data_IF_738036436881
#
_entry.id   IF_738036436881
#
_cell.length_a   1.000
_cell.length_b   1.000
_cell.length_c   1.000
_cell.angle_alpha   90.00
_cell.angle_beta   90.00
_cell.angle_gamma   90.00
#
_symmetry.space_group_name_H-M   'P 1'
#
loop_
_entity.id
_entity.type
_entity.pdbx_description
1 polymer ?
#
# COMPACT_ATOMS: atom_id res chain seq x y z
N UNK A 1 -86.71 5.15 -18.50
CA UNK A 1 -85.44 6.35 -18.74
C UNK A 1 -84.33 4.89 -19.18
N UNK A 2 -83.77 5.35 -20.48
CA UNK A 2 -82.82 4.89 -21.23
C UNK A 2 -81.54 4.68 -20.84
N UNK A 3 -80.75 3.11 -21.28
CA UNK A 3 -79.93 2.83 -21.35
C UNK A 3 -78.27 3.46 -21.46
N UNK A 4 -77.16 3.02 -21.24
CA UNK A 4 -75.93 2.25 -21.03
C UNK A 4 -75.10 1.71 -20.57
N UNK A 5 -74.51 0.63 -20.38
CA UNK A 5 -73.52 0.03 -20.87
C UNK A 5 -72.55 1.04 -21.82
N UNK A 6 -71.47 0.47 -21.91
CA UNK A 6 -70.44 0.51 -22.91
C UNK A 6 -69.37 1.79 -22.67
N UNK A 7 -68.68 1.49 -22.01
CA UNK A 7 -67.01 1.93 -22.48
C UNK A 7 -65.45 1.25 -21.77
N UNK A 8 -65.26 0.34 -21.76
CA UNK A 8 -63.78 -0.20 -22.52
C UNK A 8 -63.71 0.07 -23.62
N UNK A 9 -62.29 0.20 -22.90
CA UNK A 9 -61.59 0.99 -25.13
C UNK A 9 -61.17 2.18 -25.03
N UNK A 10 -60.17 2.75 -24.14
CA UNK A 10 -59.17 3.47 -25.08
C UNK A 10 -57.83 3.91 -25.03
N UNK A 11 -57.26 2.90 -25.97
CA UNK A 11 -55.89 3.22 -26.45
C UNK A 11 -54.69 2.52 -25.39
N UNK A 12 -54.49 1.48 -25.50
CA UNK A 12 -52.91 0.37 -25.25
C UNK A 12 -52.30 1.66 -26.27
N UNK A 13 -51.79 2.88 -25.91
CA UNK A 13 -50.58 4.02 -26.44
C UNK A 13 -49.87 4.68 -25.65
N UNK A 14 -48.78 3.24 -25.24
CA UNK A 14 -47.48 3.54 -25.07
C UNK A 14 -46.49 2.18 -24.88
N UNK A 15 -47.03 2.17 -26.37
CA UNK A 15 -45.83 1.05 -26.84
C UNK A 15 -44.77 1.50 -26.94
N UNK A 16 -43.59 0.99 -26.40
CA UNK A 16 -42.01 0.72 -26.77
C UNK A 16 -41.00 1.92 -27.06
N UNK A 17 -41.25 2.73 -26.21
CA UNK A 17 -39.74 3.26 -26.45
C UNK A 17 -38.89 1.95 -25.61
N UNK A 18 -38.16 0.78 -26.36
CA UNK A 18 -36.69 0.60 -26.11
C UNK A 18 -35.98 1.41 -26.29
N UNK A 19 -35.19 2.07 -25.27
CA UNK A 19 -34.09 2.80 -25.11
C UNK A 19 -32.94 2.01 -25.28
N UNK A 20 -32.70 1.37 -26.63
CA UNK A 20 -31.29 0.23 -26.45
C UNK A 20 -30.05 1.36 -26.99
N UNK A 21 -30.44 2.41 -26.70
CA UNK A 21 -29.56 3.28 -27.06
C UNK A 21 -28.63 4.25 -25.96
N UNK A 22 -29.06 3.38 -24.18
CA UNK A 22 -28.12 3.98 -23.38
C UNK A 22 -26.87 2.85 -23.11
N UNK A 23 -27.45 2.07 -23.08
CA UNK A 23 -26.57 1.02 -23.44
C UNK A 23 -24.94 0.89 -24.06
N UNK A 24 -25.08 1.84 -24.97
CA UNK A 24 -23.85 1.76 -25.94
C UNK A 24 -23.11 2.71 -26.06
N UNK A 25 -22.96 3.60 -24.78
CA UNK A 25 -21.85 4.94 -24.76
C UNK A 25 -21.36 4.38 -23.39
N UNK A 26 -20.93 3.44 -22.72
CA UNK A 26 -19.98 3.13 -21.86
C UNK A 26 -19.65 1.75 -21.80
N UNK A 27 -19.12 1.39 -22.88
CA UNK A 27 -18.13 0.57 -23.43
C UNK A 27 -16.81 0.52 -22.89
N UNK A 28 -16.36 1.48 -21.75
CA UNK A 28 -15.22 0.99 -20.99
C UNK A 28 -15.82 0.19 -19.61
N UNK A 29 -16.99 0.71 -19.05
CA UNK A 29 -17.53 0.30 -18.02
C UNK A 29 -18.18 -0.95 -17.92
N UNK A 30 -18.98 -1.21 -19.41
CA UNK A 30 -19.86 -2.25 -19.15
C UNK A 30 -18.46 -3.59 -19.79
N UNK A 31 -17.54 -3.36 -20.68
CA UNK A 31 -16.42 -4.05 -20.73
C UNK A 31 -15.56 -4.94 -19.24
N UNK A 32 -15.77 -3.67 -18.28
CA UNK A 32 -15.41 -4.90 -17.04
C UNK A 32 -16.67 -5.42 -16.30
N UNK A 33 -17.04 -5.34 -16.71
CA UNK A 33 -19.37 -6.35 -16.17
C UNK A 33 -19.53 -7.06 -16.92
N UNK A 34 -19.06 -6.95 -18.60
CA UNK A 34 -19.39 -8.12 -19.73
C UNK A 34 -18.10 -9.14 -19.69
N UNK A 35 -16.65 -8.61 -19.96
CA UNK A 35 -15.60 -9.26 -19.79
C UNK A 35 -15.02 -10.53 -19.09
N UNK A 36 -15.12 -11.57 -19.45
CA UNK A 36 -14.38 -12.42 -18.67
C UNK A 36 -13.14 -12.14 -19.11
N UNK A 37 -12.12 -11.73 -18.14
CA UNK A 37 -11.43 -11.22 -17.65
C UNK A 37 -10.48 -11.99 -18.26
N UNK A 38 -9.50 -11.96 -19.03
CA UNK A 38 -8.40 -12.82 -19.94
C UNK A 38 -7.96 -13.30 -18.46
N UNK A 39 -7.36 -14.61 -18.66
CA UNK A 39 -6.57 -15.44 -17.88
C UNK A 39 -5.57 -14.80 -17.14
N UNK A 40 -5.33 -14.56 -17.61
CA UNK A 40 -3.97 -13.17 -17.14
C UNK A 40 -4.03 -12.43 -16.51
N UNK A 41 -5.51 -11.69 -16.52
CA UNK A 41 -5.32 -10.44 -15.54
C UNK A 41 -6.57 -11.39 -14.40
N UNK A 42 -6.95 -11.85 -14.31
CA UNK A 42 -7.74 -13.01 -13.19
C UNK A 42 -6.52 -13.57 -12.05
N UNK A 43 -5.27 -13.87 -12.56
CA UNK A 43 -3.99 -13.87 -11.77
C UNK A 43 -3.72 -12.91 -11.24
N UNK A 44 -3.52 -11.88 -11.90
CA UNK A 44 -3.44 -10.23 -11.30
C UNK A 44 -4.11 -9.99 -10.31
N UNK A 45 -5.30 -9.96 -10.45
CA UNK A 45 -6.79 -9.32 -9.68
C UNK A 45 -6.66 -10.88 -8.44
N UNK A 46 -6.51 -12.18 -8.46
CA UNK A 46 -6.30 -13.14 -7.61
C UNK A 46 -5.04 -12.53 -6.15
N UNK A 47 -4.05 -12.55 -7.33
CA UNK A 47 -2.71 -12.29 -6.29
C UNK A 47 -3.23 -10.90 -5.47
N UNK A 48 -3.41 -9.70 -6.12
CA UNK A 48 -4.22 -8.46 -5.26
C UNK A 48 -5.11 -8.75 -3.97
N UNK A 49 -6.37 -10.06 -4.77
CA UNK A 49 -7.17 -9.65 -3.67
C UNK A 49 -6.77 -11.38 -2.75
N UNK A 50 -5.88 -11.74 -2.73
CA UNK A 50 -5.05 -12.54 -1.39
C UNK A 50 -4.26 -11.68 -0.65
N UNK A 51 -3.09 -10.67 -1.36
CA UNK A 51 -2.87 -9.93 -1.23
C UNK A 51 -3.19 -9.13 0.04
N UNK A 52 -4.67 -8.46 -0.38
CA UNK A 52 -5.51 -7.57 0.47
C UNK A 52 -5.71 -8.08 1.43
N UNK A 53 -6.44 -9.68 1.50
CA UNK A 53 -6.62 -10.67 2.93
C UNK A 53 -5.70 -10.51 3.36
N UNK A 54 -4.51 -11.02 3.22
CA UNK A 54 -3.47 -11.21 3.92
C UNK A 54 -2.87 -9.90 4.95
N UNK A 55 -3.14 -9.04 4.37
CA UNK A 55 -2.60 -8.19 4.52
C UNK A 55 -3.48 -6.68 5.82
N UNK A 56 -4.78 -6.73 5.36
CA UNK A 56 -5.76 -6.70 6.64
C UNK A 56 -5.95 -7.81 7.83
N UNK A 57 -5.52 -8.90 7.33
CA UNK A 57 -5.34 -9.61 8.79
C UNK A 57 -4.28 -9.03 9.64
N UNK A 58 -3.13 -9.00 9.02
CA UNK A 58 -1.68 -8.21 9.88
C UNK A 58 -2.05 -6.99 10.42
N UNK A 59 -2.86 -6.42 9.94
CA UNK A 59 -2.90 -5.00 10.69
C UNK A 59 -2.10 -3.94 10.61
N UNK A 60 -0.70 -4.15 9.44
CA UNK A 60 0.19 -2.90 9.25
C UNK A 60 1.66 -3.93 9.43
N UNK A 61 1.61 -5.05 9.45
CA UNK A 61 2.73 -5.63 10.09
C UNK A 61 3.48 -6.45 8.53
N UNK A 62 4.45 -6.85 8.65
CA UNK A 62 4.90 -7.20 7.06
C UNK A 62 3.71 -9.17 6.67
N UNK A 63 3.35 -9.11 5.85
CA UNK A 63 2.57 -9.87 5.60
C UNK A 63 3.37 -11.15 5.79
N UNK A 64 3.02 -12.74 6.24
CA UNK A 64 3.47 -13.63 6.78
C UNK A 64 4.73 -13.80 7.41
N UNK A 65 5.01 -12.73 8.34
CA UNK A 65 6.16 -12.62 8.89
C UNK A 65 5.80 -13.50 10.27
N UNK A 66 6.93 -14.99 10.17
CA UNK A 66 7.10 -15.96 11.25
C UNK A 66 7.75 -15.72 11.77
N UNK A 67 8.30 -16.43 12.92
CA UNK A 67 8.93 -16.06 13.62
C UNK A 67 10.57 -15.87 13.29
N UNK A 68 10.65 -16.26 12.17
CA UNK A 68 11.92 -16.71 11.26
C UNK A 68 12.71 -15.02 10.61
N UNK A 69 11.40 -13.85 10.95
CA UNK A 69 11.79 -12.60 10.02
C UNK A 69 12.04 -12.17 11.50
N UNK A 70 11.36 -12.08 12.62
CA UNK A 70 11.48 -11.71 13.76
C UNK A 70 13.36 -11.77 14.27
N UNK A 71 13.68 -12.90 13.77
CA UNK A 71 15.19 -13.51 14.31
C UNK A 71 16.04 -12.83 13.28
N UNK A 72 15.96 -12.86 12.03
CA UNK A 72 16.74 -12.51 10.87
C UNK A 72 16.76 -10.66 11.21
N UNK A 73 15.35 -10.21 11.74
CA UNK A 73 15.16 -8.26 11.85
C UNK A 73 16.25 -8.24 13.11
N UNK A 74 16.17 -9.13 14.18
CA UNK A 74 17.32 -8.90 15.35
C UNK A 74 18.73 -9.11 14.81
N UNK A 75 18.71 -10.38 14.16
CA UNK A 75 20.24 -10.51 13.84
C UNK A 75 21.21 -9.41 12.83
N UNK A 76 20.02 -8.72 12.35
CA UNK A 76 20.49 -7.56 11.47
C UNK A 76 20.82 -6.46 12.00
N UNK A 77 20.19 -6.20 13.34
CA UNK A 77 19.96 -4.99 14.12
C UNK A 77 21.67 -5.11 14.56
N UNK A 78 22.00 -6.25 15.44
CA UNK A 78 22.98 -7.02 16.03
C UNK A 78 24.81 -7.03 15.21
N UNK A 79 24.17 -6.70 13.86
CA UNK A 79 25.51 -6.93 12.81
C UNK A 79 25.65 -5.74 12.83
N UNK A 80 24.67 -4.80 12.22
CA UNK A 80 24.81 -3.16 12.37
C UNK A 80 25.44 -2.47 13.25
N UNK A 81 24.88 -2.40 14.92
CA UNK A 81 25.45 -2.18 16.35
C UNK A 81 26.73 -2.62 16.07
N UNK A 82 27.22 -3.87 15.86
CA UNK A 82 28.71 -4.15 16.40
C UNK A 82 29.74 -3.39 14.92
N UNK A 83 29.07 -3.52 13.80
CA UNK A 83 30.10 -2.47 13.04
C UNK A 83 30.08 -1.34 12.74
N UNK A 84 29.14 -0.72 13.44
CA UNK A 84 29.10 0.78 13.65
C UNK A 84 29.48 1.37 15.07
N UNK A 85 29.83 0.04 16.28
CA UNK A 85 29.84 0.35 17.63
C UNK A 85 28.92 1.25 18.13
N UNK A 86 27.49 1.39 17.29
CA UNK A 86 26.44 2.62 17.54
C UNK A 86 25.70 1.58 18.63
N UNK A 87 25.65 2.26 20.36
CA UNK A 87 25.38 2.16 21.57
C UNK A 87 23.67 2.33 21.26
N UNK A 88 22.74 3.36 21.72
CA UNK A 88 21.50 3.41 21.50
C UNK A 88 20.93 3.92 20.18
N UNK A 89 20.90 3.59 19.18
CA UNK A 89 20.19 3.87 18.29
C UNK A 89 19.56 5.12 18.08
N UNK A 90 18.60 5.40 19.23
CA UNK A 90 17.62 6.72 19.86
C UNK A 90 18.44 7.79 20.20
N UNK A 91 19.10 7.34 21.00
CA UNK A 91 20.21 8.54 21.79
C UNK A 91 21.27 9.03 20.98
N UNK A 92 21.25 10.08 20.66
CA UNK A 92 22.23 10.84 19.92
C UNK A 92 23.79 10.89 21.12
N UNK A 93 25.12 10.59 21.38
CA UNK A 93 25.92 10.26 22.17
C UNK A 93 26.55 12.32 22.14
N UNK A 94 26.83 12.85 23.71
CA UNK A 94 27.25 13.53 23.92
C UNK A 94 28.64 13.43 23.93
N UNK A 95 29.45 14.51 23.61
CA UNK A 95 30.53 14.78 23.06
C UNK A 95 31.22 16.03 23.95
N UNK A 96 31.83 15.11 25.10
CA UNK A 96 32.57 15.78 26.12
C UNK A 96 34.26 16.16 25.35
N UNK A 97 34.78 17.29 25.15
CA UNK A 97 36.62 17.42 24.22
C UNK A 97 36.95 17.74 25.36
N UNK A 98 37.99 17.05 25.93
CA UNK A 98 39.04 17.29 26.73
C UNK A 98 40.01 18.13 26.36
N UNK A 99 40.25 19.60 26.38
CA UNK A 99 41.24 20.33 26.04
C UNK A 99 42.59 19.83 25.86
N UNK A 100 43.44 20.01 24.90
CA UNK A 100 44.63 19.78 24.13
C UNK A 100 45.57 20.17 25.36
N UNK A 101 46.23 19.27 25.88
CA UNK A 101 47.52 19.42 27.14
C UNK A 101 48.59 20.54 25.87
N UNK A 102 48.70 21.48 25.63
CA UNK A 102 49.53 22.82 24.92
C UNK A 102 51.02 22.74 25.28
N UNK A 103 51.44 22.15 26.51
CA UNK A 103 52.73 22.16 26.80
C UNK A 103 53.97 21.07 26.31
N UNK A 104 53.18 19.81 25.66
CA UNK A 104 53.65 18.87 25.04
C UNK A 104 53.83 18.92 23.68
N UNK A 105 53.52 19.90 23.30
CA UNK A 105 53.49 20.44 21.62
C UNK A 105 54.85 20.99 21.52
N UNK A 106 55.27 21.75 22.29
CA UNK A 106 55.85 22.80 22.23
C UNK A 106 57.68 22.54 22.40
N UNK A 107 57.66 21.67 23.23
CA UNK A 107 58.77 20.88 23.51
C UNK A 107 59.30 20.35 22.45
N UNK A 108 58.90 19.51 21.12
CA UNK A 108 59.08 18.76 20.16
C UNK A 108 59.70 19.23 18.73
N UNK A 109 58.99 20.94 18.69
CA UNK A 109 59.76 21.65 18.02
C UNK A 109 60.84 22.83 18.16
N UNK A 110 61.26 22.65 19.23
CA UNK A 110 63.02 24.03 19.58
C UNK A 110 64.43 22.58 19.79
N UNK A 111 63.95 21.67 19.22
CA UNK A 111 65.32 20.85 19.34
C UNK A 111 65.63 20.70 18.22
N UNK A 112 65.60 20.92 16.73
CA UNK A 112 65.77 20.70 15.52
C UNK A 112 66.37 22.17 14.52
N UNK A 113 67.03 22.29 15.33
CA UNK A 113 68.38 23.49 14.37
C UNK A 113 69.43 23.76 15.02
#
# INVERSE_FOLDING_TARGET
MATRQGMQAVSNFLRYSSSRSLFSRNFGSSAIAFNKLDPIQQVFMDQITKYKQLSAKQGGGPVEAGAEYEQKKKEAIDRLSKMYNVGDPVKFPEFNFTEPNLEQQNINSLGEQ
#
